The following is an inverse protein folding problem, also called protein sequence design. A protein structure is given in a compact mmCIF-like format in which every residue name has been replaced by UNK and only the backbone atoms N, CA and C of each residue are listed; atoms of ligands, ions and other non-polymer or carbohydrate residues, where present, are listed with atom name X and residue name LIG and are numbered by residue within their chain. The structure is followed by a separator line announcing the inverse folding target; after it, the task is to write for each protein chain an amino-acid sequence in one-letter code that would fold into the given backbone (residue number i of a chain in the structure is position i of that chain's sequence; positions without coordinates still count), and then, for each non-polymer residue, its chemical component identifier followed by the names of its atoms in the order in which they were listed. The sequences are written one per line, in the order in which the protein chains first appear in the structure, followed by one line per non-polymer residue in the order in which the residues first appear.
data_IF_142368197125
#
_entry.id   IF_142368197125
#
_cell.length_a   1.000
_cell.length_b   1.000
_cell.length_c   1.000
_cell.angle_alpha   90.00
_cell.angle_beta   90.00
_cell.angle_gamma   90.00
#
_symmetry.space_group_name_H-M   'P 1'
#
loop_
_entity.id
_entity.type
_entity.pdbx_description
1 polymer ?
#
# COMPACT_ATOMS: atom_id res chain seq x y z
N UNK A 1 -28.78 11.98 -66.32
CA UNK A 1 -27.69 12.13 -65.29
C UNK A 1 -28.82 11.53 -63.99
N UNK A 2 -28.76 11.10 -63.44
CA UNK A 2 -29.54 11.06 -61.81
C UNK A 2 -28.60 11.39 -61.01
N UNK A 3 -29.66 12.23 -60.22
CA UNK A 3 -28.53 12.99 -58.97
C UNK A 3 -29.06 12.07 -58.05
N UNK A 4 -28.07 11.09 -56.89
CA UNK A 4 -28.56 10.88 -55.61
C UNK A 4 -28.49 11.39 -54.60
N UNK A 5 -29.22 12.03 -53.62
CA UNK A 5 -29.44 12.71 -52.91
C UNK A 5 -29.07 11.91 -51.41
N UNK A 6 -28.16 11.92 -50.97
CA UNK A 6 -27.69 11.12 -49.82
C UNK A 6 -28.22 11.80 -48.55
N UNK A 7 -29.29 11.71 -48.27
CA UNK A 7 -29.52 12.25 -46.66
C UNK A 7 -28.85 11.80 -45.47
N UNK A 8 -27.89 12.65 -44.67
CA UNK A 8 -26.93 12.05 -43.16
C UNK A 8 -28.42 12.39 -42.00
N UNK A 9 -28.58 11.39 -41.71
CA UNK A 9 -29.06 10.90 -40.44
C UNK A 9 -27.90 11.69 -39.49
N UNK A 10 -28.20 12.43 -38.84
CA UNK A 10 -27.66 12.69 -37.39
C UNK A 10 -28.24 12.12 -36.08
N UNK A 11 -27.92 11.09 -35.73
CA UNK A 11 -28.38 10.61 -34.63
C UNK A 11 -27.56 10.59 -33.42
N UNK A 12 -28.64 12.12 -32.84
CA UNK A 12 -28.06 12.32 -31.37
C UNK A 12 -27.87 11.08 -30.39
N UNK A 13 -27.08 10.59 -30.28
CA UNK A 13 -27.01 9.70 -29.25
C UNK A 13 -26.51 10.66 -27.78
N UNK A 14 -27.77 10.59 -27.20
CA UNK A 14 -28.14 10.74 -25.80
C UNK A 14 -27.24 10.24 -24.27
N UNK A 15 -26.11 10.93 -24.22
CA UNK A 15 -25.15 10.67 -23.34
C UNK A 15 -26.15 10.67 -21.46
N UNK A 16 -26.41 9.64 -21.22
CA UNK A 16 -27.32 9.52 -19.72
C UNK A 16 -26.17 9.62 -19.02
N UNK A 17 -25.88 10.88 -18.71
CA UNK A 17 -25.29 10.86 -17.19
C UNK A 17 -25.84 10.21 -16.22
N UNK A 18 -24.70 9.14 -15.66
CA UNK A 18 -25.08 8.41 -14.62
C UNK A 18 -24.61 9.22 -13.47
N UNK A 19 -25.52 9.47 -13.26
CA UNK A 19 -25.47 10.36 -11.57
C UNK A 19 -25.40 9.47 -10.16
N UNK A 20 -24.11 9.42 -9.98
CA UNK A 20 -23.04 8.97 -8.92
C UNK A 20 -23.98 8.96 -7.88
N UNK A 21 -24.52 7.83 -7.47
CA UNK A 21 -25.57 7.87 -6.00
C UNK A 21 -24.57 8.38 -4.68
N UNK A 22 -24.46 9.15 -4.39
CA UNK A 22 -23.75 10.26 -3.44
C UNK A 22 -23.83 9.60 -2.03
N UNK A 23 -22.52 8.58 -2.10
CA UNK A 23 -22.23 7.83 -0.91
C UNK A 23 -22.05 8.91 0.16
N UNK A 24 -22.69 9.13 1.14
CA UNK A 24 -23.00 9.38 2.50
C UNK A 24 -21.42 9.52 2.96
N UNK A 25 -20.95 10.45 2.83
CA UNK A 25 -19.14 10.28 3.46
C UNK A 25 -19.14 10.63 4.75
N UNK A 26 -19.62 9.24 5.79
CA UNK A 26 -19.69 9.37 7.61
C UNK A 26 -18.21 9.66 7.57
N UNK A 27 -17.97 10.99 8.50
CA UNK A 27 -16.53 12.05 8.63
C UNK A 27 -16.31 10.45 9.73
N UNK A 28 -15.01 10.25 8.91
CA UNK A 28 -14.10 9.08 9.41
C UNK A 28 -13.05 9.80 11.03
N UNK A 29 -13.06 8.99 11.95
CA UNK A 29 -12.19 9.65 12.53
C UNK A 29 -10.58 9.66 12.19
N UNK A 30 -10.39 10.81 11.80
CA UNK A 30 -9.35 10.58 11.18
C UNK A 30 -8.20 10.28 12.13
N UNK A 31 -7.16 9.47 12.32
CA UNK A 31 -6.15 9.10 13.12
C UNK A 31 -5.26 10.78 13.42
N UNK A 32 -5.81 11.49 14.16
CA UNK A 32 -5.14 12.81 14.34
C UNK A 32 -3.38 12.51 14.73
N UNK A 33 -3.25 11.86 14.96
CA UNK A 33 -2.16 11.52 15.56
C UNK A 33 -0.97 10.45 14.33
N UNK A 34 0.32 11.37 14.08
CA UNK A 34 1.17 10.54 13.68
C UNK A 34 1.66 9.16 14.02
N UNK A 35 1.35 8.36 13.48
CA UNK A 35 2.17 6.89 13.58
C UNK A 35 3.41 6.98 14.19
N UNK A 36 3.98 6.80 15.34
CA UNK A 36 5.74 6.48 15.18
C UNK A 36 6.22 5.42 14.06
N UNK A 37 6.79 5.66 13.78
CA UNK A 37 7.49 4.92 12.21
C UNK A 37 8.83 5.04 12.61
N UNK A 38 9.45 3.49 12.53
CA UNK A 38 11.42 3.57 12.34
C UNK A 38 11.81 2.40 11.38
N UNK A 39 12.97 2.56 11.45
CA UNK A 39 13.35 1.58 10.34
C UNK A 39 15.12 1.25 11.16
N UNK A 40 15.09 -0.11 11.06
CA UNK A 40 16.32 -0.95 11.80
C UNK A 40 17.17 -1.27 10.67
N UNK A 41 18.24 -1.35 10.17
CA UNK A 41 19.32 -2.10 9.36
C UNK A 41 19.72 -2.99 10.04
N UNK A 42 19.83 -4.69 9.34
CA UNK A 42 20.42 -5.30 9.23
C UNK A 42 22.29 -5.73 8.24
N UNK A 43 22.26 -6.44 8.13
CA UNK A 43 23.31 -6.54 7.27
C UNK A 43 22.33 -7.11 5.64
N UNK A 44 21.67 -8.38 5.82
CA UNK A 44 21.07 -8.35 5.00
C UNK A 44 19.58 -8.16 4.79
N UNK A 45 18.95 -7.40 5.41
CA UNK A 45 17.57 -6.95 6.40
C UNK A 45 17.42 -5.71 6.70
N UNK A 46 16.03 -5.11 6.10
CA UNK A 46 16.03 -3.61 7.07
C UNK A 46 14.23 -4.34 7.53
N UNK A 47 14.11 -3.86 8.93
CA UNK A 47 12.80 -3.93 9.66
C UNK A 47 11.99 -2.91 9.55
N UNK A 48 11.00 -2.74 8.80
CA UNK A 48 10.55 -1.28 9.10
C UNK A 48 9.03 -1.46 10.54
N UNK A 49 8.66 -0.46 11.33
CA UNK A 49 8.55 -0.89 11.92
C UNK A 49 7.16 0.08 12.70
N UNK A 50 5.87 0.06 12.22
CA UNK A 50 4.67 1.24 12.69
C UNK A 50 4.24 0.57 14.00
N UNK A 51 3.91 1.89 14.86
CA UNK A 51 3.19 1.60 16.00
C UNK A 51 4.15 2.31 17.17
N UNK A 52 3.35 2.21 18.65
CA UNK A 52 2.13 1.36 18.79
C UNK A 52 0.91 1.92 18.37
N UNK A 53 -0.08 1.49 17.54
CA UNK A 53 -1.48 2.22 16.99
C UNK A 53 -2.23 1.23 17.94
N UNK A 54 -3.69 2.21 18.17
CA UNK A 54 -5.20 1.47 18.51
C UNK A 54 -5.86 1.30 17.44
N UNK A 55 -6.52 0.64 17.37
CA UNK A 55 -7.28 0.20 15.91
C UNK A 55 -8.71 0.20 16.91
N UNK A 56 -9.53 1.09 16.60
CA UNK A 56 -10.84 1.59 17.05
C UNK A 56 -11.62 0.34 16.29
N UNK A 57 -13.05 0.17 16.82
CA UNK A 57 -14.15 -0.31 16.35
C UNK A 57 -14.34 0.22 15.05
N UNK A 58 -14.77 -0.66 14.14
CA UNK A 58 -15.77 -0.09 12.72
C UNK A 58 -15.44 0.67 11.93
N UNK A 59 -14.10 0.83 11.81
CA UNK A 59 -13.52 2.15 10.67
C UNK A 59 -13.93 1.19 9.31
N UNK A 60 -14.05 1.85 8.61
CA UNK A 60 -14.63 1.88 7.32
C UNK A 60 -13.56 1.63 6.34
N UNK A 61 -14.20 1.43 5.19
CA UNK A 61 -13.13 1.47 4.15
C UNK A 61 -12.64 2.79 3.22
N UNK A 62 -13.31 3.89 3.61
CA UNK A 62 -13.75 4.75 2.95
C UNK A 62 -12.82 5.66 3.37
N UNK A 63 -11.71 5.28 4.40
CA UNK A 63 -10.89 5.89 5.31
C UNK A 63 -9.54 5.36 4.78
N UNK A 64 -9.02 5.29 3.65
CA UNK A 64 -8.20 4.61 2.68
C UNK A 64 -7.04 5.84 2.45
N UNK A 65 -7.62 7.45 2.53
CA UNK A 65 -6.78 8.60 2.04
C UNK A 65 -5.74 8.62 2.95
N UNK A 66 -6.31 9.14 4.22
CA UNK A 66 -5.59 10.39 5.05
C UNK A 66 -4.95 9.76 6.43
N UNK A 67 -5.89 8.65 6.95
CA UNK A 67 -5.33 7.92 7.73
C UNK A 67 -4.48 6.66 7.21
N UNK A 68 -4.42 6.43 6.38
CA UNK A 68 -2.94 5.17 6.51
C UNK A 68 -1.78 5.73 7.08
N UNK A 69 -1.03 5.34 7.94
CA UNK A 69 -0.20 5.21 8.20
C UNK A 69 1.01 5.48 6.89
N UNK A 70 2.33 6.27 6.80
CA UNK A 70 3.30 6.53 5.65
C UNK A 70 4.64 6.41 6.51
N UNK A 71 5.34 6.07 6.08
CA UNK A 71 7.37 6.16 6.24
C UNK A 71 8.16 6.69 4.94
N UNK A 72 8.54 7.26 5.04
CA UNK A 72 9.35 7.80 3.79
C UNK A 72 10.66 6.79 4.25
N UNK A 73 11.68 6.37 3.40
CA UNK A 73 12.75 6.12 3.95
C UNK A 73 13.85 5.89 2.83
N UNK A 74 15.22 5.51 3.06
CA UNK A 74 15.77 5.69 1.78
C UNK A 74 17.28 4.65 2.34
N UNK A 75 18.07 3.61 1.65
CA UNK A 75 18.45 2.74 1.92
C UNK A 75 20.07 3.27 1.95
N UNK A 76 20.79 2.77 3.18
CA UNK A 76 21.90 2.93 3.46
C UNK A 76 22.84 3.07 2.07
N UNK A 77 22.79 2.05 1.10
CA UNK A 77 23.79 1.27 -0.02
C UNK A 77 22.47 0.91 -1.32
N UNK A 78 23.05 0.39 -2.40
CA UNK A 78 22.52 -0.42 -3.24
C UNK A 78 22.07 -1.62 -2.66
N UNK A 79 20.93 -1.99 -2.87
CA UNK A 79 20.50 -3.65 -2.45
C UNK A 79 19.91 -4.29 -3.45
N UNK A 80 19.63 -5.66 -3.80
CA UNK A 80 18.79 -6.11 -4.45
C UNK A 80 17.49 -6.79 -3.10
N UNK A 81 16.37 -6.61 -3.21
CA UNK A 81 15.25 -6.92 -2.57
C UNK A 81 15.07 -8.61 -3.41
N UNK A 82 14.94 -9.92 -2.49
CA UNK A 82 14.87 -11.27 -2.29
C UNK A 82 13.53 -11.61 -2.00
N UNK A 83 13.08 -10.93 -1.32
CA UNK A 83 11.89 -11.58 -0.46
C UNK A 83 11.11 -10.07 0.55
N UNK A 84 10.25 -10.46 1.52
CA UNK A 84 9.35 -9.20 1.98
C UNK A 84 8.67 -9.88 2.89
N UNK A 85 8.40 -10.53 4.45
CA UNK A 85 7.52 -10.22 5.22
C UNK A 85 6.91 -8.89 6.16
N UNK A 86 5.49 -9.91 6.23
CA UNK A 86 4.61 -8.82 7.28
C UNK A 86 4.05 -9.03 8.25
N UNK A 87 4.30 -8.66 9.57
CA UNK A 87 3.62 -9.59 11.01
C UNK A 87 3.23 -8.22 11.49
N UNK A 88 1.87 -8.74 12.49
CA UNK A 88 1.72 -7.87 13.59
C UNK A 88 1.53 -8.49 15.04
N UNK A 89 1.91 -7.69 15.98
CA UNK A 89 1.86 -7.67 17.09
C UNK A 89 1.39 -6.66 18.02
N UNK A 90 0.95 -6.75 19.35
CA UNK A 90 0.65 -6.10 20.22
C UNK A 90 2.48 -5.64 21.13
N UNK A 91 2.64 -4.55 21.54
CA UNK A 91 3.80 -4.05 22.38
C UNK A 91 4.40 -4.94 23.43
N UNK A 92 3.03 -5.51 23.72
CA UNK A 92 3.66 -7.29 24.86
C UNK A 92 3.88 -8.12 24.22
N UNK A 93 4.37 -8.37 22.86
CA UNK A 93 4.79 -9.16 21.82
C UNK A 93 3.42 -10.17 21.60
N UNK A 94 2.50 -10.24 22.00
CA UNK A 94 1.09 -10.96 21.24
C UNK A 94 0.95 -10.89 20.06
N UNK A 95 1.42 -12.19 19.02
CA UNK A 95 0.87 -11.74 17.74
C UNK A 95 -0.53 -11.82 17.62
N UNK A 96 -0.73 -10.78 16.46
CA UNK A 96 -1.86 -11.03 15.57
C UNK A 96 -2.27 -11.39 14.56
N UNK A 97 -3.27 -11.97 14.21
CA UNK A 97 -3.61 -13.10 13.01
C UNK A 97 -3.72 -11.87 11.96
N UNK A 98 -3.29 -12.64 10.87
CA UNK A 98 -3.34 -12.06 9.49
C UNK A 98 -4.45 -10.97 9.04
N UNK A 99 -5.76 -11.25 9.21
CA UNK A 99 -6.93 -11.09 9.23
C UNK A 99 -7.15 -8.76 10.09
N UNK A 100 -5.98 -8.51 10.78
CA UNK A 100 -6.19 -7.34 11.44
C UNK A 100 -5.40 -6.47 10.13
N UNK A 101 -4.46 -6.98 9.37
CA UNK A 101 -3.47 -6.36 7.75
C UNK A 101 -4.81 -6.39 6.97
N UNK A 102 -4.97 -5.45 6.16
CA UNK A 102 -5.67 -5.02 4.68
C UNK A 102 -4.19 -5.29 3.82
N UNK A 103 -3.56 -4.34 4.03
CA UNK A 103 -2.13 -4.98 3.12
C UNK A 103 -0.72 -3.25 3.60
N UNK A 104 0.52 -3.68 3.30
CA UNK A 104 1.49 -2.97 3.84
C UNK A 104 1.91 -3.06 2.30
N UNK A 105 2.12 -1.70 1.45
CA UNK A 105 2.60 -1.23 0.30
C UNK A 105 3.69 -0.93 0.60
N UNK A 106 4.68 -1.18 -0.72
CA UNK A 106 6.14 -0.36 -0.90
C UNK A 106 6.02 -0.02 -2.02
N UNK A 107 6.52 1.44 -2.52
CA UNK A 107 6.66 2.57 -3.35
C UNK A 107 7.75 2.88 -3.60
N UNK A 108 7.96 2.96 -4.82
CA UNK A 108 9.75 3.76 -4.98
C UNK A 108 9.45 5.05 -6.10
N UNK A 109 9.41 6.02 -5.07
CA UNK A 109 8.99 7.62 -5.96
C UNK A 109 9.91 8.10 -6.63
N UNK A 110 11.22 7.53 -6.83
CA UNK A 110 12.35 7.93 -7.48
C UNK A 110 11.90 7.38 -9.33
N UNK A 111 11.22 5.89 -9.13
CA UNK A 111 11.22 4.97 -10.25
C UNK A 111 9.23 5.29 -11.03
N UNK A 112 9.42 5.18 -12.41
CA UNK A 112 7.99 5.32 -12.65
C UNK A 112 7.71 3.78 -13.00
N UNK A 113 6.17 3.74 -12.89
CA UNK A 113 6.03 2.28 -12.85
C UNK A 113 6.05 1.53 -14.29
N UNK A 114 5.95 0.76 -14.63
CA UNK A 114 6.35 0.30 -16.33
C UNK A 114 4.89 -0.02 -16.64
N UNK A 115 3.91 0.03 -15.88
CA UNK A 115 2.54 -0.75 -16.54
C UNK A 115 1.36 0.46 -16.09
N UNK A 116 1.88 1.15 -15.19
CA UNK A 116 1.08 3.02 -15.04
C UNK A 116 2.17 3.99 -15.30
N UNK A 117 1.51 4.47 -16.55
CA UNK A 117 2.46 5.63 -17.05
C UNK A 117 2.12 6.99 -15.86
N UNK A 118 2.98 7.49 -15.33
CA UNK A 118 2.48 8.64 -14.42
C UNK A 118 2.63 8.07 -13.08
N UNK A 119 2.25 6.99 -12.90
CA UNK A 119 2.37 6.63 -10.87
C UNK A 119 3.73 6.62 -11.08
N UNK A 120 3.82 6.18 -9.70
CA UNK A 120 5.60 5.35 -9.29
C UNK A 120 5.43 4.04 -8.78
N UNK A 121 6.94 3.40 -8.98
CA UNK A 121 6.86 2.50 -8.91
C UNK A 121 6.39 1.35 -7.69
N UNK A 122 5.41 0.82 -7.81
CA UNK A 122 4.86 -0.50 -6.60
C UNK A 122 6.10 -1.36 -6.98
N UNK A 123 7.14 -1.77 -6.00
CA UNK A 123 7.63 -3.13 -6.24
C UNK A 123 7.54 -4.48 -4.87
N UNK A 124 6.82 -4.21 -4.06
CA UNK A 124 6.59 -5.21 -3.09
C UNK A 124 5.27 -4.90 -2.03
N UNK A 125 4.61 -5.71 -1.33
CA UNK A 125 3.54 -5.53 -0.61
C UNK A 125 2.98 -7.17 -0.20
N UNK A 126 2.39 -6.92 1.09
CA UNK A 126 2.05 -8.02 1.72
C UNK A 126 0.69 -7.62 2.56
N UNK A 127 -0.09 -8.68 2.74
CA UNK A 127 -1.49 -8.76 3.09
C UNK A 127 -2.21 -9.48 3.80
N UNK A 128 -3.75 -9.55 3.78
CA UNK A 128 -4.23 -10.93 4.31
C UNK A 128 -3.71 -11.97 3.59
N UNK A 129 -3.72 -11.57 2.38
CA UNK A 129 -4.13 -13.25 1.18
C UNK A 129 -2.54 -13.62 1.30
N UNK A 130 -1.06 -13.33 1.69
CA UNK A 130 -0.31 -13.20 1.61
C UNK A 130 0.58 -12.14 2.51
N UNK A 131 1.00 -12.78 3.16
CA UNK A 131 1.86 -12.42 4.51
C UNK A 131 3.45 -12.38 4.01
N UNK A 132 4.20 -13.16 3.46
CA UNK A 132 5.19 -13.47 2.43
C UNK A 132 5.70 -13.53 1.45
N UNK A 133 6.58 -13.21 1.22
CA UNK A 133 6.97 -13.53 -0.69
C UNK A 133 8.20 -13.88 -0.89
N UNK A 134 8.92 -14.68 -1.13
CA UNK A 134 10.15 -14.99 -1.56
C UNK A 134 10.53 -14.84 -3.10
N UNK A 135 11.48 -14.15 -3.83
CA UNK A 135 10.97 -14.25 -4.90
C UNK A 135 12.17 -15.62 -5.60
N UNK A 136 12.28 -15.84 -6.25
CA UNK A 136 12.97 -17.13 -7.05
C UNK A 136 14.21 -16.89 -7.25
N UNK A 137 15.62 -17.46 -6.83
CA UNK A 137 16.64 -17.89 -6.73
C UNK A 137 17.11 -16.74 -8.04
N UNK A 138 17.97 -16.11 -8.07
CA UNK A 138 18.97 -15.15 -9.20
C UNK A 138 17.96 -14.35 -9.55
N UNK A 139 16.20 -13.91 -8.85
CA UNK A 139 15.74 -12.83 -9.23
C UNK A 139 15.60 -11.99 -7.78
N UNK A 140 15.86 -10.28 -8.65
CA UNK A 140 15.00 -9.59 -7.54
C UNK A 140 14.52 -8.23 -7.44
N UNK A 141 14.97 -6.82 -6.92
CA UNK A 141 14.11 -5.53 -7.16
C UNK A 141 15.23 -4.83 -6.83
N UNK A 142 15.70 -4.71 -7.60
CA UNK A 142 16.71 -3.40 -7.40
C UNK A 142 16.43 -2.23 -6.73
N UNK A 143 17.08 -2.08 -5.14
CA UNK A 143 16.68 -0.42 -4.51
C UNK A 143 17.90 0.25 -4.23
N UNK A 144 18.32 1.21 -5.29
CA UNK A 144 19.09 2.08 -5.21
C UNK A 144 19.06 3.29 -3.62
N UNK A 145 20.58 3.44 -3.02
CA UNK A 145 21.01 3.94 -2.48
C UNK A 145 19.91 4.99 -2.21
N UNK A 146 19.85 5.66 -3.45
CA UNK A 146 19.09 7.46 -3.92
C UNK A 146 17.33 7.23 -3.85
N UNK A 147 17.24 6.33 -3.86
CA UNK A 147 15.99 6.20 -4.51
C UNK A 147 14.73 6.00 -2.96
N UNK A 148 13.68 7.10 -3.45
CA UNK A 148 12.63 7.39 -2.25
C UNK A 148 11.99 6.61 -1.96
N UNK A 149 12.23 5.88 -1.28
CA UNK A 149 11.41 4.60 -0.58
C UNK A 149 9.79 5.43 0.25
N UNK A 150 8.94 4.71 -0.29
CA UNK A 150 8.24 4.95 1.03
C UNK A 150 6.68 3.97 1.02
N UNK A 151 6.72 3.30 2.43
CA UNK A 151 5.12 2.30 2.72
C UNK A 151 4.36 3.13 2.85
N UNK A 152 3.14 2.34 3.02
CA UNK A 152 1.82 2.43 3.37
C UNK A 152 1.17 1.34 3.99
N UNK A 153 0.50 1.76 5.35
CA UNK A 153 -0.28 0.50 5.88
C UNK A 153 -1.06 0.45 5.66
N UNK A 154 -2.55 0.04 5.84
CA UNK A 154 -3.66 -0.34 5.82
C UNK A 154 -4.00 -1.40 6.82
N UNK A 155 -4.55 -1.00 8.03
CA UNK A 155 -5.46 -2.10 8.75
C UNK A 155 -6.83 -2.59 8.17
N UNK A 156 -7.46 -3.93 8.28
CA UNK A 156 -8.19 -4.05 8.26
C UNK A 156 -9.71 -3.52 8.99
N UNK A 157 -10.24 -3.11 8.25
CA UNK A 157 -11.78 -2.09 9.24
C UNK A 157 -12.59 -3.62 9.88
N UNK A 158 -12.37 -5.19 9.43
CA UNK A 158 -13.47 -5.44 10.32
C UNK A 158 -12.74 -6.47 11.35
N UNK A 159 -11.12 -5.44 11.92
CA UNK A 159 -10.71 -6.40 12.81
C UNK A 159 -11.46 -5.88 14.40
N UNK A 160 -11.23 -6.33 15.22
CA UNK A 160 -11.70 -6.27 16.44
C UNK A 160 -10.44 -5.06 16.99
N UNK A 161 -11.44 -4.17 17.61
CA UNK A 161 -10.70 -3.02 18.79
C UNK A 161 -9.69 -3.88 19.67
N UNK A 162 -8.51 -3.66 19.06
CA UNK A 162 -7.25 -3.89 19.55
C UNK A 162 -6.18 -2.66 19.78
N UNK A 163 -5.78 -2.38 21.39
CA UNK A 163 -4.87 -1.47 21.79
C UNK A 163 -3.22 -1.77 21.12
N UNK A 164 -2.50 -0.58 21.15
CA UNK A 164 -1.25 -1.60 21.28
C UNK A 164 -0.59 -1.95 19.98
N UNK A 165 -1.49 -2.08 18.67
CA UNK A 165 -0.52 -2.83 17.60
C UNK A 165 0.23 -2.11 17.26
N UNK A 166 1.66 -3.00 16.84
CA UNK A 166 2.41 -2.93 15.89
C UNK A 166 2.42 -3.92 14.76
N UNK A 167 2.75 -3.01 13.39
CA UNK A 167 2.92 -3.47 12.05
C UNK A 167 4.61 -3.47 11.92
N UNK A 168 5.28 -4.78 11.59
CA UNK A 168 6.50 -5.13 11.07
C UNK A 168 6.53 -5.39 9.52
N UNK A 169 7.60 -4.69 8.86
CA UNK A 169 7.56 -5.39 7.47
C UNK A 169 9.11 -5.58 7.48
N UNK A 170 9.31 -7.11 7.11
CA UNK A 170 10.83 -7.28 7.29
C UNK A 170 10.99 -7.42 5.85
N UNK A 171 12.34 -6.34 5.11
CA UNK A 171 12.85 -6.48 3.69
C UNK A 171 14.16 -7.31 3.59
N UNK A 172 14.13 -8.47 3.00
CA UNK A 172 15.63 -9.57 2.84
C UNK A 172 15.87 -9.41 1.71
N UNK A 173 17.53 -8.94 1.83
CA UNK A 173 18.66 -8.37 0.82
C UNK A 173 19.22 -10.02 0.62
N UNK A 174 19.31 -10.04 -1.04
CA UNK A 174 20.67 -10.78 -1.68
C UNK A 174 21.61 -10.55 -0.55
N UNK A 175 22.44 -11.43 -0.35
CA UNK A 175 24.13 -11.35 0.31
C UNK A 175 25.30 -10.30 -1.04
N UNK A 176 25.83 -9.63 -0.18
CA UNK A 176 27.10 -8.97 -1.29
C UNK A 176 28.04 -10.04 -1.77
#
# INVERSE_FOLDING_TARGET
MKQILIALVIGLLGATAYADGGHNHHAVPTLKKQVASSIAYGENTAILTFGPIDLPAGHTEGDMGDSMPRFNFQLPEDKYLIGFKAALSTVDGKELPRNYLHHILMINNTKPSVSCPGEPLFFGGAGLEMSETQFPDGYGVKLAKNDKLMTVVAFYHGAPPTKNVIATFTMEFAPK
#
